data_IF_754413183076
#
_entry.id   IF_754413183076
#
_cell.length_a   1.000
_cell.length_b   1.000
_cell.length_c   1.000
_cell.angle_alpha   90.00
_cell.angle_beta   90.00
_cell.angle_gamma   90.00
#
_symmetry.space_group_name_H-M   'P 1'
#
loop_
_entity.id
_entity.type
_entity.pdbx_description
1 polymer ?
#
# COMPACT_ATOMS: atom_id res chain seq x y z
N UNK A 1 51.30 8.97 25.85
CA UNK A 1 50.62 7.20 25.63
C UNK A 1 49.92 7.08 26.49
N UNK A 2 49.33 7.87 27.83
CA UNK A 2 48.31 6.98 28.62
C UNK A 2 46.98 7.94 28.59
N UNK A 3 46.61 8.99 28.09
CA UNK A 3 45.85 9.78 28.05
C UNK A 3 44.08 9.54 26.98
N UNK A 4 44.21 8.53 26.58
CA UNK A 4 43.21 8.33 25.53
C UNK A 4 41.98 7.49 26.34
N UNK A 5 42.45 6.44 27.20
CA UNK A 5 41.26 5.52 27.66
C UNK A 5 39.98 6.20 28.88
N UNK A 6 41.09 7.21 29.09
CA UNK A 6 39.56 8.04 30.28
C UNK A 6 38.61 8.48 29.62
N UNK A 7 38.54 9.02 28.31
CA UNK A 7 37.58 9.27 27.82
C UNK A 7 37.00 8.26 26.89
N UNK A 8 37.57 7.72 26.82
CA UNK A 8 36.03 6.18 26.05
C UNK A 8 35.12 5.68 27.38
N UNK A 9 35.24 5.82 28.55
CA UNK A 9 34.46 5.15 29.71
C UNK A 9 33.38 6.18 29.85
N UNK A 10 33.84 8.01 29.53
CA UNK A 10 32.71 8.76 29.67
C UNK A 10 31.70 9.33 29.03
N UNK A 11 32.29 9.08 27.04
CA UNK A 11 31.45 9.08 26.03
C UNK A 11 30.30 7.28 25.65
N UNK A 12 31.05 6.45 26.52
CA UNK A 12 29.94 5.30 27.00
C UNK A 12 28.55 5.12 27.75
N UNK A 13 29.29 6.40 28.91
CA UNK A 13 28.20 6.23 30.23
C UNK A 13 27.45 7.22 29.59
N UNK A 14 27.66 8.30 28.82
CA UNK A 14 26.77 9.27 28.64
C UNK A 14 25.94 9.10 26.96
N UNK A 15 25.82 7.91 26.42
CA UNK A 15 25.24 7.59 25.28
C UNK A 15 24.25 6.74 26.05
N UNK A 16 24.24 5.74 26.57
CA UNK A 16 23.47 4.34 27.27
C UNK A 16 22.54 5.00 27.78
N UNK A 17 22.59 6.37 28.54
CA UNK A 17 21.43 7.19 29.64
C UNK A 17 20.75 7.99 28.93
N UNK A 18 21.00 8.36 27.14
CA UNK A 18 20.39 9.29 26.50
C UNK A 18 19.05 8.44 25.32
N UNK A 19 19.15 7.07 25.20
CA UNK A 19 18.65 7.08 24.46
C UNK A 19 17.73 5.89 24.78
N UNK A 20 17.67 5.62 26.08
CA UNK A 20 16.24 5.58 26.86
C UNK A 20 14.88 5.32 26.73
N UNK A 21 15.17 7.20 26.71
CA UNK A 21 14.33 8.28 26.81
C UNK A 21 13.45 8.48 25.25
N UNK A 22 14.51 8.33 24.74
CA UNK A 22 13.67 8.75 23.06
C UNK A 22 13.36 7.98 22.05
N UNK A 23 13.24 6.21 23.02
CA UNK A 23 12.00 5.23 22.00
C UNK A 23 10.88 5.60 22.60
N UNK A 24 10.09 7.07 23.07
CA UNK A 24 8.82 7.23 23.20
C UNK A 24 8.46 8.07 21.89
N UNK A 25 8.78 8.94 21.45
CA UNK A 25 8.78 9.59 20.63
C UNK A 25 8.77 9.23 18.55
N UNK A 26 9.35 7.73 18.66
CA UNK A 26 8.76 7.41 17.04
C UNK A 26 7.82 6.85 17.20
N UNK A 27 7.05 6.56 17.77
CA UNK A 27 5.48 5.39 17.48
C UNK A 27 4.28 6.29 17.15
N UNK A 28 4.81 7.49 17.14
CA UNK A 28 3.33 8.25 17.42
C UNK A 28 2.41 8.75 15.98
N UNK A 29 3.22 8.11 14.67
CA UNK A 29 2.60 9.06 13.52
C UNK A 29 2.60 7.56 12.84
N UNK A 30 2.50 6.14 13.27
CA UNK A 30 2.07 5.22 11.92
C UNK A 30 0.48 4.83 12.22
N UNK A 31 -0.22 5.40 12.33
CA UNK A 31 -1.62 5.12 12.54
C UNK A 31 -2.85 5.18 11.01
N UNK A 32 -3.41 4.83 10.66
CA UNK A 32 -4.19 4.80 9.59
C UNK A 32 -5.06 6.12 9.52
N UNK A 33 -5.26 6.64 10.30
CA UNK A 33 -5.51 8.13 10.58
C UNK A 33 -4.42 9.16 10.05
N UNK A 34 -3.38 9.26 9.95
CA UNK A 34 -2.63 10.23 9.53
C UNK A 34 -2.30 10.29 8.24
N UNK A 35 -2.35 8.70 7.15
CA UNK A 35 -2.78 8.74 6.24
C UNK A 35 -3.92 9.33 4.95
N UNK A 36 -5.36 8.95 5.94
CA UNK A 36 -6.57 9.81 5.86
C UNK A 36 -6.10 11.05 5.67
N UNK A 37 -6.12 11.77 6.60
CA UNK A 37 -5.84 13.09 6.74
C UNK A 37 -4.32 13.60 5.59
N UNK A 38 -3.37 13.16 5.51
CA UNK A 38 -2.77 13.37 4.25
C UNK A 38 -3.29 13.50 2.80
N UNK A 39 -3.89 11.97 2.74
CA UNK A 39 -4.67 12.27 1.72
C UNK A 39 -5.83 13.62 1.25
N UNK A 40 -6.40 13.61 2.68
CA UNK A 40 -7.41 14.98 2.19
C UNK A 40 -6.95 16.03 2.51
N UNK A 41 -5.49 16.14 2.48
CA UNK A 41 -4.50 17.51 2.88
C UNK A 41 -4.39 17.92 1.22
N UNK A 42 -3.73 16.55 0.35
CA UNK A 42 -3.48 16.74 -0.72
C UNK A 42 -4.97 16.57 -1.44
N UNK A 43 -5.47 16.47 -1.81
CA UNK A 43 -7.34 16.93 -1.89
C UNK A 43 -7.50 18.15 -1.74
N UNK A 44 -7.70 18.62 -0.43
CA UNK A 44 -7.40 20.17 -0.62
C UNK A 44 -6.92 21.21 -1.23
N UNK A 45 -5.82 20.79 -1.31
CA UNK A 45 -4.44 21.32 -2.31
C UNK A 45 -4.44 21.81 -3.34
N UNK A 46 -5.60 20.37 -4.02
CA UNK A 46 -5.81 20.74 -5.38
C UNK A 46 -7.37 21.33 -5.94
N UNK A 47 -8.28 21.34 -4.99
CA UNK A 47 -9.05 21.53 -5.09
C UNK A 47 -9.15 23.04 -5.93
N UNK A 48 -8.22 24.13 -5.25
CA UNK A 48 -8.46 25.26 -6.21
C UNK A 48 -8.39 24.85 -8.10
N UNK A 49 -7.08 24.06 -8.30
CA UNK A 49 -7.31 23.47 -9.99
C UNK A 49 -8.61 23.14 -10.09
N UNK A 50 -8.88 22.37 -9.50
CA UNK A 50 -10.13 21.53 -10.09
C UNK A 50 -11.59 22.35 -10.12
N UNK A 51 -11.48 23.61 -9.29
CA UNK A 51 -12.91 24.25 -9.66
C UNK A 51 -12.60 25.33 -11.02
N UNK A 52 -11.16 25.61 -11.28
CA UNK A 52 -10.68 26.39 -12.66
C UNK A 52 -11.33 25.82 -14.22
N UNK A 53 -10.78 23.91 -13.36
CA UNK A 53 -11.26 23.14 -14.35
C UNK A 53 -12.59 22.85 -14.70
N UNK A 54 -13.39 22.38 -14.14
CA UNK A 54 -14.91 22.48 -13.81
C UNK A 54 -15.85 23.52 -14.55
N UNK A 55 -15.09 24.88 -14.11
CA UNK A 55 -15.90 26.18 -14.28
C UNK A 55 -15.88 26.30 -16.17
N UNK A 56 -14.20 26.29 -16.78
CA UNK A 56 -14.21 25.79 -18.02
C UNK A 56 -14.63 24.54 -18.57
N UNK A 57 -15.18 23.78 -17.86
CA UNK A 57 -16.05 22.45 -18.29
C UNK A 57 -16.79 23.00 -18.92
N UNK A 58 -17.69 23.33 -17.57
CA UNK A 58 -19.03 23.76 -17.15
C UNK A 58 -19.35 25.08 -18.58
N UNK A 59 -18.68 25.48 -19.01
CA UNK A 59 -18.62 26.74 -20.21
C UNK A 59 -18.84 26.21 -21.23
N UNK A 60 -17.83 24.73 -21.55
CA UNK A 60 -18.20 23.91 -23.01
C UNK A 60 -19.40 23.56 -22.64
N UNK A 61 -19.68 23.46 -22.22
CA UNK A 61 -21.54 22.43 -21.75
C UNK A 61 -22.53 23.57 -21.88
N UNK A 62 -21.99 24.61 -21.43
CA UNK A 62 -23.38 25.47 -21.36
C UNK A 62 -23.43 26.11 -22.82
N UNK A 63 -22.30 26.53 -23.35
CA UNK A 63 -21.95 26.96 -24.88
C UNK A 63 -22.79 25.91 -26.08
N UNK A 64 -21.69 24.46 -25.43
CA UNK A 64 -22.49 23.63 -26.86
C UNK A 64 -23.85 23.38 -26.95
N UNK A 65 -24.52 23.11 -25.03
CA UNK A 65 -25.96 22.81 -24.95
C UNK A 65 -26.56 24.47 -25.85
N UNK A 66 -26.49 25.96 -25.79
CA UNK A 66 -27.25 26.48 -26.46
C UNK A 66 -26.76 26.76 -27.92
N UNK A 67 -25.58 26.23 -28.68
CA UNK A 67 -25.61 26.02 -29.98
C UNK A 67 -26.41 24.63 -30.45
N UNK A 68 -26.22 23.80 -29.02
CA UNK A 68 -27.66 22.63 -29.56
C UNK A 68 -28.69 23.15 -29.86
N UNK A 69 -29.40 23.63 -28.66
CA UNK A 69 -30.59 24.47 -28.47
C UNK A 69 -31.59 24.81 -29.97
N UNK A 70 -30.55 26.15 -30.01
CA UNK A 70 -30.41 26.69 -31.22
C UNK A 70 -30.84 26.02 -33.02
N UNK A 71 -29.78 25.52 -33.13
CA UNK A 71 -29.49 24.26 -34.10
C UNK A 71 -30.53 23.65 -34.18
N UNK A 72 -31.07 23.23 -33.09
CA UNK A 72 -32.47 22.07 -32.90
C UNK A 72 -33.40 22.26 -33.12
N UNK A 73 -33.59 23.27 -32.38
CA UNK A 73 -35.35 23.66 -32.40
C UNK A 73 -36.25 23.41 -33.08
N UNK A 74 -36.21 23.82 -34.21
CA UNK A 74 -37.29 23.51 -35.35
C UNK A 74 -37.13 22.02 -36.14
N UNK A 75 -36.31 21.13 -35.84
CA UNK A 75 -36.38 19.95 -35.79
C UNK A 75 -37.50 18.64 -35.00
N UNK A 76 -37.57 17.80 -35.36
CA UNK A 76 -38.17 16.61 -34.69
C UNK A 76 -37.52 16.45 -33.33
N UNK A 77 -36.11 16.39 -33.05
CA UNK A 77 -35.49 16.51 -31.77
C UNK A 77 -35.84 17.54 -31.09
N UNK A 78 -35.75 18.60 -31.46
CA UNK A 78 -36.27 19.74 -30.85
C UNK A 78 -37.88 19.83 -29.84
N UNK A 79 -38.27 19.41 -30.47
CA UNK A 79 -39.48 18.86 -30.27
C UNK A 79 -39.85 17.74 -29.45
N UNK A 80 -39.08 17.11 -29.02
CA UNK A 80 -39.09 15.57 -28.17
C UNK A 80 -38.04 15.56 -27.31
N UNK A 81 -36.98 16.17 -27.30
CA UNK A 81 -35.71 15.87 -26.42
C UNK A 81 -35.32 17.41 -26.42
N UNK A 82 -35.23 18.37 -26.88
CA UNK A 82 -34.58 19.56 -26.86
C UNK A 82 -35.69 20.63 -26.80
N UNK A 83 -36.56 20.05 -25.60
CA UNK A 83 -37.90 21.24 -25.63
C UNK A 83 -37.36 22.57 -24.88
N UNK A 84 -36.50 22.63 -24.14
CA UNK A 84 -35.63 23.81 -23.47
C UNK A 84 -34.38 23.59 -23.56
N UNK A 85 -33.93 24.70 -23.10
CA UNK A 85 -32.59 25.07 -23.00
C UNK A 85 -32.08 23.96 -21.54
N UNK A 86 -32.60 23.74 -20.61
CA UNK A 86 -32.47 23.19 -19.19
C UNK A 86 -32.26 21.62 -20.15
N UNK A 87 -33.41 21.38 -20.50
CA UNK A 87 -33.30 19.89 -21.07
C UNK A 87 -32.08 19.82 -22.01
N UNK A 88 -32.08 20.51 -22.73
CA UNK A 88 -30.89 20.69 -24.02
C UNK A 88 -29.78 20.40 -23.07
N UNK A 89 -29.11 21.22 -21.96
CA UNK A 89 -28.15 20.95 -21.10
C UNK A 89 -28.22 19.61 -20.14
N UNK A 90 -29.09 19.17 -19.95
CA UNK A 90 -29.18 17.49 -19.48
C UNK A 90 -28.68 16.68 -20.15
N UNK A 91 -29.36 16.85 -21.34
CA UNK A 91 -29.08 15.50 -22.57
C UNK A 91 -27.48 15.96 -23.29
N UNK A 92 -27.11 17.01 -23.41
CA UNK A 92 -25.88 17.04 -23.27
C UNK A 92 -24.47 16.75 -22.52
N UNK A 93 -25.13 17.14 -21.27
CA UNK A 93 -24.43 16.52 -20.07
C UNK A 93 -24.60 15.03 -20.11
N UNK A 94 -25.27 14.38 -20.50
CA UNK A 94 -25.27 12.86 -20.46
C UNK A 94 -24.77 12.62 -22.02
N UNK A 95 -24.66 13.34 -23.00
CA UNK A 95 -23.52 12.92 -23.79
C UNK A 95 -22.23 13.35 -23.74
N UNK A 96 -21.74 14.43 -22.80
CA UNK A 96 -20.42 14.57 -22.59
C UNK A 96 -19.81 13.12 -21.46
N UNK A 97 -20.60 12.63 -20.82
CA UNK A 97 -20.55 11.02 -20.16
C UNK A 97 -20.66 9.96 -21.09
N UNK A 98 -21.21 10.31 -22.08
CA UNK A 98 -21.49 9.08 -23.53
C UNK A 98 -22.54 8.23 -23.28
N UNK A 99 -23.54 8.56 -21.70
CA UNK A 99 -24.11 7.41 -21.20
C UNK A 99 -25.30 7.52 -22.32
N UNK A 100 -25.59 8.58 -22.69
CA UNK A 100 -26.99 8.36 -24.68
C UNK A 100 -26.73 8.21 -25.44
N UNK A 101 -24.88 8.05 -25.50
CA UNK A 101 -24.50 7.29 -27.19
C UNK A 101 -25.35 6.06 -27.74
N UNK A 102 -26.16 5.69 -28.53
CA UNK A 102 -26.49 6.87 -30.05
C UNK A 102 -27.93 7.60 -29.76
N UNK A 103 -28.67 7.32 -28.87
CA UNK A 103 -29.83 7.74 -28.32
C UNK A 103 -30.62 8.77 -28.40
N UNK A 104 -29.68 9.46 -27.98
CA UNK A 104 -29.88 11.21 -28.00
C UNK A 104 -30.11 12.04 -29.31
N UNK A 105 -29.25 11.25 -30.57
CA UNK A 105 -29.06 11.96 -31.88
C UNK A 105 -30.25 11.16 -32.78
N UNK A 106 -30.08 9.73 -32.40
CA UNK A 106 -30.85 9.38 -33.55
C UNK A 106 -31.91 9.89 -34.21
N UNK A 107 -32.96 10.49 -33.77
CA UNK A 107 -34.50 11.49 -33.72
C UNK A 107 -34.08 12.32 -35.20
N UNK A 108 -32.91 12.93 -34.97
CA UNK A 108 -32.20 13.83 -35.55
C UNK A 108 -31.49 13.02 -37.08
N UNK A 109 -30.93 12.52 -36.48
CA UNK A 109 -30.10 11.63 -37.88
C UNK A 109 -31.36 11.00 -38.91
N UNK A 110 -32.13 10.99 -38.40
CA UNK A 110 -33.70 10.32 -38.89
C UNK A 110 -34.21 11.16 -39.58
N UNK A 111 -33.91 12.47 -39.52
CA UNK A 111 -34.65 13.63 -40.41
C UNK A 111 -33.74 14.24 -41.32
N UNK A 112 -32.09 14.14 -40.65
CA UNK A 112 -31.41 14.88 -41.79
C UNK A 112 -29.58 14.25 -41.23
N UNK A 113 -29.08 13.38 -41.89
CA UNK A 113 -28.02 12.98 -42.52
C UNK A 113 -26.94 13.47 -41.52
N UNK A 114 -27.09 15.17 -42.13
CA UNK A 114 -25.84 16.04 -41.80
C UNK A 114 -25.83 16.15 -40.76
N UNK A 115 -27.16 16.20 -39.57
CA UNK A 115 -27.03 16.57 -38.66
C UNK A 115 -25.90 15.69 -37.46
N UNK A 116 -25.46 13.92 -37.71
CA UNK A 116 -24.79 13.41 -37.04
C UNK A 116 -23.36 14.12 -36.84
N UNK A 117 -22.92 14.94 -38.15
CA UNK A 117 -21.28 15.75 -38.05
C UNK A 117 -21.43 16.55 -36.66
N UNK A 118 -22.38 17.35 -36.13
CA UNK A 118 -22.96 17.88 -35.13
C UNK A 118 -22.40 17.22 -33.55
N UNK A 119 -23.11 15.91 -33.44
CA UNK A 119 -22.78 15.31 -32.81
C UNK A 119 -21.20 14.77 -32.52
N UNK A 120 -21.03 14.20 -33.67
CA UNK A 120 -19.69 13.43 -34.38
C UNK A 120 -18.61 14.65 -33.32
N UNK A 121 -18.41 15.50 -33.75
CA UNK A 121 -17.98 16.55 -33.79
C UNK A 121 -18.02 17.18 -32.03
N UNK A 122 -19.09 17.30 -31.35
CA UNK A 122 -19.23 17.47 -30.20
C UNK A 122 -18.65 16.42 -29.09
N UNK A 123 -18.70 14.68 -29.35
CA UNK A 123 -18.36 13.87 -28.58
C UNK A 123 -16.63 13.48 -29.46
N UNK A 124 -16.09 14.21 -30.15
CA UNK A 124 -14.84 14.46 -30.41
C UNK A 124 -14.09 15.21 -29.44
N UNK A 125 -14.67 16.41 -29.52
CA UNK A 125 -14.17 17.50 -28.85
C UNK A 125 -14.92 17.17 -27.14
N UNK A 126 -15.65 17.12 -26.77
CA UNK A 126 -15.65 16.49 -25.67
C UNK A 126 -14.93 15.55 -24.75
N UNK A 127 -14.72 13.90 -25.56
CA UNK A 127 -14.33 13.46 -25.01
C UNK A 127 -12.42 13.26 -25.05
N UNK A 128 -12.54 13.68 -26.41
CA UNK A 128 -10.61 13.46 -26.89
C UNK A 128 -10.09 14.71 -25.75
N UNK A 129 -10.63 15.98 -26.62
CA UNK A 129 -9.88 17.25 -25.91
C UNK A 129 -10.31 17.59 -24.44
N UNK A 130 -12.09 17.70 -23.76
CA UNK A 130 -12.21 18.16 -22.96
C UNK A 130 -11.90 17.39 -21.68
N UNK A 131 -12.33 16.17 -21.44
CA UNK A 131 -12.22 15.02 -20.58
C UNK A 131 -10.48 14.62 -20.77
N UNK A 132 -9.80 15.18 -21.89
CA UNK A 132 -8.62 14.71 -21.31
C UNK A 132 -7.52 15.64 -21.24
N UNK A 133 -8.00 17.34 -21.06
CA UNK A 133 -7.60 18.16 -20.33
C UNK A 133 -8.07 18.68 -19.19
N UNK A 134 -9.19 18.30 -18.84
CA UNK A 134 -9.21 17.62 -17.84
C UNK A 134 -8.25 16.62 -16.26
N UNK A 135 -8.23 15.50 -17.22
CA UNK A 135 -7.31 14.69 -16.55
C UNK A 135 -6.06 15.49 -16.23
N UNK A 136 -5.12 15.97 -17.50
CA UNK A 136 -4.39 16.80 -17.68
C UNK A 136 -3.91 17.47 -16.31
N UNK A 137 -4.71 18.24 -15.98
CA UNK A 137 -4.77 19.41 -15.09
C UNK A 137 -4.38 19.20 -13.93
N UNK A 138 -5.97 18.09 -13.66
CA UNK A 138 -5.91 17.29 -12.25
C UNK A 138 -4.87 16.65 -12.03
N UNK A 139 -3.84 15.76 -13.26
CA UNK A 139 -2.87 14.78 -12.81
C UNK A 139 -1.58 15.94 -12.78
N UNK A 140 -1.75 17.21 -13.45
CA UNK A 140 -0.38 18.41 -13.09
C UNK A 140 -0.93 18.83 -11.84
N UNK A 141 -1.82 19.35 -10.80
CA UNK A 141 -1.73 19.28 -9.88
C UNK A 141 -1.87 18.45 -8.76
N UNK A 142 -2.06 17.75 -8.84
CA UNK A 142 -1.90 16.17 -8.14
C UNK A 142 -0.65 16.19 -7.43
N UNK A 143 0.24 16.07 -9.02
CA UNK A 143 1.91 15.45 -9.09
C UNK A 143 2.45 16.72 -8.42
N UNK A 144 2.08 17.93 -8.33
CA UNK A 144 2.66 19.42 -7.91
C UNK A 144 2.23 19.35 -6.23
N UNK A 145 0.92 18.71 -5.13
CA UNK A 145 0.91 18.70 -4.17
C UNK A 145 1.49 18.02 -3.53
N UNK A 146 1.73 16.11 -4.23
CA UNK A 146 2.81 15.23 -3.99
C UNK A 146 4.02 15.49 -3.62
N UNK A 147 4.80 16.46 -4.86
CA UNK A 147 6.05 16.77 -4.44
C UNK A 147 6.00 17.60 -3.77
N UNK A 148 5.49 18.60 -2.79
CA UNK A 148 5.68 19.31 -2.03
C UNK A 148 5.56 18.57 -0.65
N UNK A 149 4.07 17.45 -0.76
CA UNK A 149 4.41 16.50 0.86
C UNK A 149 5.55 15.56 0.88
N UNK A 150 6.51 15.15 -0.34
CA UNK A 150 7.52 14.66 -0.44
C UNK A 150 8.93 15.38 0.15
N UNK A 151 8.93 16.36 -0.47
CA UNK A 151 9.09 17.58 0.24
C UNK A 151 9.79 17.74 1.60
N UNK A 152 8.55 17.77 2.78
CA UNK A 152 8.40 18.41 3.07
C UNK A 152 8.67 16.63 4.37
N UNK A 153 8.28 15.63 4.00
CA UNK A 153 8.45 14.33 4.44
C UNK A 153 10.16 14.10 4.43
N UNK A 154 10.75 14.38 3.69
CA UNK A 154 12.39 14.29 3.34
C UNK A 154 12.98 15.39 4.03
N UNK A 155 12.42 16.65 4.10
CA UNK A 155 12.80 17.54 5.46
C UNK A 155 12.38 17.37 7.02
N UNK A 156 11.61 16.72 6.82
CA UNK A 156 11.43 16.34 8.48
C UNK A 156 12.48 15.19 8.41
N UNK A 157 12.93 14.11 7.62
CA UNK A 157 13.40 13.25 7.93
C UNK A 157 14.73 13.90 8.35
N UNK A 158 15.27 14.96 7.19
CA UNK A 158 16.16 15.49 7.35
C UNK A 158 16.92 15.88 8.61
N UNK A 159 15.86 16.97 9.50
CA UNK A 159 15.69 17.22 10.54
C UNK A 159 16.10 16.49 11.86
N UNK A 160 15.28 15.09 11.55
CA UNK A 160 15.48 14.15 12.65
C UNK A 160 17.05 13.55 12.90
N UNK A 161 17.18 13.29 11.03
CA UNK A 161 18.78 12.80 10.77
C UNK A 161 19.91 14.23 11.58
N UNK A 162 19.92 15.64 11.72
CA UNK A 162 20.74 16.36 12.04
C UNK A 162 20.66 16.76 13.59
N UNK A 163 19.41 16.27 14.37
CA UNK A 163 19.06 15.96 15.66
C UNK A 163 19.71 14.93 16.33
N UNK A 164 19.81 13.57 15.43
CA UNK A 164 20.82 12.42 15.90
C UNK A 164 22.38 13.11 15.68
N UNK A 165 22.64 13.45 14.31
CA UNK A 165 24.48 14.22 14.37
C UNK A 165 24.70 14.22 15.35
N UNK A 166 24.29 15.48 15.94
CA UNK A 166 24.30 16.26 17.06
C UNK A 166 24.33 15.53 18.41
N UNK A 167 23.49 14.51 18.60
CA UNK A 167 23.37 13.72 19.91
C UNK A 167 24.78 12.55 19.66
N UNK A 168 25.16 12.12 18.52
CA UNK A 168 26.03 11.62 18.51
C UNK A 168 27.47 12.17 18.43
N UNK A 169 27.78 13.44 18.32
CA UNK A 169 28.72 14.39 18.20
C UNK A 169 28.72 14.79 19.77
N UNK A 170 29.30 14.22 20.26
CA UNK A 170 29.20 14.54 21.79
C UNK A 170 30.70 15.59 22.30
N UNK A 171 31.34 15.96 21.22
CA UNK A 171 32.90 17.10 20.95
C UNK A 171 32.53 18.09 20.53
N UNK A 172 30.52 18.65 20.38
CA UNK A 172 30.55 19.74 19.58
C UNK A 172 31.55 20.19 17.83
N UNK A 173 32.17 19.28 17.46
CA UNK A 173 33.13 19.40 16.79
C UNK A 173 32.51 19.62 15.21
N UNK A 174 31.22 19.57 14.94
CA UNK A 174 31.08 19.26 13.57
C UNK A 174 30.79 18.32 12.72
N UNK A 175 31.72 17.55 13.09
CA UNK A 175 32.07 16.17 12.49
C UNK A 175 31.99 14.35 13.22
N UNK A 176 31.33 13.46 13.06
CA UNK A 176 31.54 12.36 13.67
C UNK A 176 32.76 11.26 13.36
N UNK A 177 33.34 11.16 14.31
CA UNK A 177 34.73 10.65 14.38
C UNK A 177 34.88 9.15 14.11
N UNK A 178 35.69 7.82 13.19
CA UNK A 178 35.72 6.91 12.80
C UNK A 178 35.45 6.01 14.37
N UNK A 179 35.35 6.22 15.08
CA UNK A 179 34.83 5.50 16.65
C UNK A 179 33.79 5.99 17.03
N UNK A 180 33.22 7.18 16.88
CA UNK A 180 31.77 7.58 16.97
C UNK A 180 31.06 6.77 16.52
N UNK A 181 31.18 6.32 15.05
CA UNK A 181 30.76 5.85 13.47
C UNK A 181 30.67 4.46 13.90
N UNK A 182 31.90 3.96 14.54
CA UNK A 182 31.86 2.59 14.77
C UNK A 182 31.07 1.71 16.06
N UNK A 183 30.56 2.84 17.16
CA UNK A 183 30.07 2.64 17.95
C UNK A 183 28.53 2.33 17.24
N UNK A 184 28.26 3.40 16.55
CA UNK A 184 26.70 3.55 15.93
C UNK A 184 26.45 2.40 15.08
N UNK A 185 27.53 2.09 14.65
CA UNK A 185 27.23 1.15 13.31
C UNK A 185 26.74 -0.37 13.97
N UNK A 186 27.64 -0.76 15.52
CA UNK A 186 27.27 -1.81 16.15
C UNK A 186 26.16 -1.61 17.04
N UNK A 187 25.81 -0.42 17.66
CA UNK A 187 24.04 -0.58 17.87
C UNK A 187 22.93 -0.79 16.98
N UNK A 188 23.30 0.27 16.19
CA UNK A 188 22.40 -0.27 14.66
C UNK A 188 22.12 -1.34 14.11
N UNK A 189 23.12 -2.39 14.50
CA UNK A 189 23.15 -4.19 14.23
C UNK A 189 22.29 -4.92 15.48
N UNK A 190 22.03 -4.29 16.30
CA UNK A 190 20.92 -4.94 16.94
C UNK A 190 19.30 -4.75 16.54
N UNK A 191 19.22 -4.38 15.66
CA UNK A 191 18.13 -3.47 15.04
C UNK A 191 17.91 -3.73 13.94
N UNK A 192 19.00 -3.95 12.96
CA UNK A 192 19.10 -4.09 11.53
C UNK A 192 20.18 -5.40 11.36
N UNK A 193 20.10 -5.72 10.40
CA UNK A 193 20.83 -6.85 9.69
C UNK A 193 22.20 -6.11 9.21
N UNK A 194 23.21 -5.64 9.75
CA UNK A 194 24.29 -4.93 9.11
C UNK A 194 25.16 -5.89 9.54
N UNK A 195 26.05 -6.27 8.17
CA UNK A 195 27.07 -7.51 8.30
C UNK A 195 28.13 -7.04 9.18
N UNK A 196 28.29 -7.96 10.56
CA UNK A 196 29.69 -7.66 10.85
C UNK A 196 31.01 -7.17 10.79
N UNK A 197 31.39 -6.38 10.67
CA UNK A 197 32.60 -5.86 9.63
C UNK A 197 33.86 -5.65 10.91
N UNK A 198 34.50 -6.73 10.76
CA UNK A 198 35.80 -6.27 11.80
C UNK A 198 36.57 -5.56 11.69
N UNK A 199 36.89 -5.07 12.45
CA UNK A 199 37.68 -3.36 12.84
C UNK A 199 39.01 -2.32 11.47
N UNK A 200 39.51 -3.74 11.25
CA UNK A 200 40.56 -3.31 10.25
C UNK A 200 39.58 -3.13 8.44
N UNK A 201 38.42 -3.75 8.34
CA UNK A 201 37.96 -3.48 7.12
C UNK A 201 37.31 -2.42 7.10
N UNK A 202 36.59 -2.28 8.58
CA UNK A 202 35.93 -0.90 8.28
C UNK A 202 36.27 0.67 8.07
N UNK A 203 38.11 0.74 8.07
CA UNK A 203 38.65 1.42 7.65
C UNK A 203 38.25 2.12 5.99
N UNK A 204 38.20 0.67 5.29
CA UNK A 204 37.49 1.03 4.15
C UNK A 204 36.50 1.51 3.46
N UNK A 205 35.48 0.89 4.32
CA UNK A 205 33.89 1.14 4.24
C UNK A 205 34.01 3.10 4.87
N UNK A 206 34.74 3.20 5.52
CA UNK A 206 34.86 4.51 6.46
C UNK A 206 35.52 5.64 4.85
N UNK A 207 36.55 5.47 4.45
CA UNK A 207 36.78 5.79 3.26
C UNK A 207 36.49 5.70 2.43
N UNK A 208 35.27 4.97 1.77
CA UNK A 208 34.30 5.17 0.65
C UNK A 208 32.84 6.29 1.09
N UNK A 209 32.49 6.58 2.76
CA UNK A 209 32.08 6.93 3.17
C UNK A 209 32.37 8.64 3.23
N UNK A 210 33.56 8.81 3.33
CA UNK A 210 34.18 9.98 3.19
C UNK A 210 34.62 10.52 1.99
N UNK A 211 33.46 11.57 1.27
CA UNK A 211 33.68 11.18 0.19
C UNK A 211 34.88 12.79 -0.01
N UNK A 212 34.61 13.61 1.24
CA UNK A 212 35.38 14.54 1.48
C UNK A 212 36.54 14.01 1.77
N UNK A 213 37.41 12.91 1.74
CA UNK A 213 38.39 12.48 2.44
C UNK A 213 39.28 13.45 3.19
N UNK A 214 38.92 13.94 4.68
CA UNK A 214 38.97 14.52 5.53
C UNK A 214 39.18 13.43 6.69
N UNK A 215 39.43 12.64 7.04
CA UNK A 215 38.81 11.48 7.74
C UNK A 215 37.83 11.71 9.04
N UNK A 216 36.51 12.34 8.19
CA UNK A 216 35.49 12.80 8.91
C UNK A 216 34.25 12.59 8.26
N UNK A 217 33.38 12.15 8.90
CA UNK A 217 31.84 12.17 8.72
C UNK A 217 31.17 13.59 8.61
N UNK A 218 30.84 14.27 7.91
CA UNK A 218 29.87 15.59 7.89
C UNK A 218 28.43 15.06 7.86
N UNK A 219 27.62 16.12 8.00
CA UNK A 219 26.27 15.74 8.49
C UNK A 219 25.26 15.19 6.92
N UNK A 220 25.95 15.84 6.03
CA UNK A 220 25.07 15.37 4.65
C UNK A 220 26.18 14.15 4.35
N UNK A 221 27.15 13.67 4.30
CA UNK A 221 28.01 12.19 4.55
C UNK A 221 26.78 10.92 5.75
N UNK A 222 26.84 11.89 6.69
CA UNK A 222 26.17 10.72 7.40
C UNK A 222 24.98 10.80 7.18
N UNK A 223 24.12 11.60 6.68
CA UNK A 223 22.35 11.38 6.12
C UNK A 223 22.28 10.46 4.93
N UNK A 224 23.68 10.42 4.08
CA UNK A 224 23.68 10.17 2.88
C UNK A 224 23.98 7.93 3.20
N UNK A 225 24.86 8.32 4.09
CA UNK A 225 25.06 6.91 4.86
C UNK A 225 23.77 6.47 5.54
N UNK A 226 22.76 6.89 6.37
CA UNK A 226 21.99 6.36 7.09
C UNK A 226 20.35 5.80 5.74
N UNK A 227 20.78 6.74 4.67
CA UNK A 227 19.88 6.61 3.55
C UNK A 227 20.16 4.92 2.98
N UNK A 228 21.74 4.92 2.63
CA UNK A 228 22.29 3.58 2.84
C UNK A 228 22.14 2.59 2.86
N UNK A 229 21.77 2.78 4.33
CA UNK A 229 22.33 2.06 5.17
C UNK A 229 20.21 1.43 5.14
N UNK A 230 19.51 2.45 5.12
CA UNK A 230 17.90 1.78 5.46
C UNK A 230 17.51 1.32 3.81
N UNK A 231 18.22 1.86 2.97
CA UNK A 231 17.44 0.59 1.46
C UNK A 231 18.48 -0.74 1.29
N UNK A 232 19.81 -0.27 1.71
CA UNK A 232 20.00 -2.23 1.50
C UNK A 232 20.30 -3.28 2.64
N UNK A 233 20.06 -3.00 3.90
CA UNK A 233 19.97 -3.57 4.77
C UNK A 233 19.00 -3.67 5.53
N UNK A 234 17.75 -4.96 5.95
CA UNK A 234 17.01 -5.13 6.35
C UNK A 234 16.60 -5.08 7.65
N UNK A 235 15.53 -4.56 8.59
CA UNK A 235 15.44 -4.43 9.77
C UNK A 235 15.11 -6.07 10.35
N UNK A 236 15.72 -6.24 11.08
CA UNK A 236 15.91 -7.30 12.18
C UNK A 236 14.60 -7.98 12.44
N UNK A 237 13.80 -9.12 12.14
CA UNK A 237 13.18 -10.14 11.99
C UNK A 237 13.14 -10.08 14.00
N UNK A 238 11.86 -9.23 14.63
CA UNK A 238 11.72 -9.34 15.65
C UNK A 238 11.70 -10.96 16.62
N UNK A 239 12.26 -11.24 17.61
CA UNK A 239 12.53 -12.48 18.35
C UNK A 239 11.08 -13.25 18.61
N UNK A 240 10.98 -14.09 18.10
CA UNK A 240 9.68 -14.94 17.81
C UNK A 240 9.02 -14.79 19.39
N UNK A 241 7.97 -15.26 20.19
CA UNK A 241 7.20 -14.92 21.26
C UNK A 241 7.70 -16.66 21.88
N UNK A 242 8.20 -17.60 21.07
CA UNK A 242 8.18 -18.64 20.86
C UNK A 242 9.72 -18.76 21.64
N UNK A 243 10.59 -18.01 21.32
CA UNK A 243 11.79 -18.42 21.93
C UNK A 243 11.58 -18.38 23.71
N UNK A 244 11.07 -17.94 24.26
CA UNK A 244 10.32 -18.21 25.53
C UNK A 244 10.72 -19.93 25.99
N UNK A 245 10.29 -20.21 24.85
CA UNK A 245 10.54 -22.09 25.34
C UNK A 245 11.47 -22.76 24.57
N UNK A 246 12.51 -22.67 25.05
CA UNK A 246 14.09 -23.12 24.22
C UNK A 246 14.18 -25.02 24.17
N UNK A 247 13.50 -25.93 24.93
CA UNK A 247 13.46 -26.46 24.67
C UNK A 247 12.71 -27.72 23.60
N UNK A 248 11.44 -26.80 22.84
CA UNK A 248 10.65 -27.22 22.02
C UNK A 248 11.44 -26.56 20.64
N UNK A 249 11.16 -25.50 20.92
CA UNK A 249 11.78 -24.31 19.42
C UNK A 249 13.23 -24.48 19.25
N UNK A 250 14.42 -25.45 19.81
CA UNK A 250 15.47 -25.64 19.41
C UNK A 250 16.09 -26.91 18.88
N UNK A 251 14.59 -27.44 19.55
CA UNK A 251 14.67 -28.89 18.37
C UNK A 251 15.29 -29.32 17.01
N UNK A 252 15.69 -30.07 16.50
CA UNK A 252 16.64 -30.22 15.47
C UNK A 252 15.02 -30.21 14.24
N UNK A 253 13.78 -31.25 14.66
CA UNK A 253 12.77 -30.86 13.74
C UNK A 253 12.44 -29.64 13.67
N UNK A 254 12.14 -28.55 14.64
CA UNK A 254 11.69 -27.49 14.74
C UNK A 254 12.58 -26.64 13.79
N UNK A 255 13.80 -26.91 13.90
CA UNK A 255 14.80 -25.76 13.13
C UNK A 255 14.66 -26.35 11.23
N UNK A 256 15.03 -27.91 11.29
CA UNK A 256 14.26 -28.11 9.63
C UNK A 256 12.93 -27.38 9.04
N UNK A 257 11.89 -27.99 9.97
CA UNK A 257 10.42 -27.10 9.17
C UNK A 257 10.66 -25.46 9.47
N UNK A 258 11.57 -24.80 10.43
CA UNK A 258 11.56 -23.42 10.12
C UNK A 258 12.11 -23.25 8.68
N UNK A 259 13.41 -23.81 8.26
CA UNK A 259 14.09 -24.18 7.41
C UNK A 259 13.14 -24.27 5.51
N UNK A 260 12.36 -25.13 6.41
CA UNK A 260 11.40 -25.53 4.93
C UNK A 260 10.43 -24.43 4.89
N UNK A 261 9.84 -24.26 5.61
CA UNK A 261 8.69 -22.92 5.75
C UNK A 261 9.12 -22.09 5.03
N UNK A 262 10.40 -21.75 5.46
CA UNK A 262 11.07 -20.07 4.90
C UNK A 262 11.80 -19.94 3.68
N UNK A 263 11.89 -21.86 3.03
CA UNK A 263 11.89 -21.70 1.52
C UNK A 263 10.92 -21.37 0.63
N UNK A 264 11.41 -21.13 -0.89
CA UNK A 264 10.75 -20.64 -1.72
C UNK A 264 10.06 -21.43 -1.94
N UNK A 265 10.41 -23.23 -2.22
CA UNK A 265 9.60 -24.04 -2.42
C UNK A 265 8.36 -24.25 -1.31
N UNK A 266 8.08 -23.86 -0.46
CA UNK A 266 7.10 -23.90 0.53
C UNK A 266 5.95 -23.02 -0.32
N UNK A 267 6.46 -21.63 -0.42
CA UNK A 267 5.64 -20.62 -0.84
C UNK A 267 5.18 -21.27 -2.02
N UNK A 268 6.14 -21.59 -3.26
CA UNK A 268 5.39 -22.25 -4.75
C UNK A 268 4.48 -23.47 -4.13
N UNK A 269 4.44 -23.99 -3.19
CA UNK A 269 3.72 -25.18 -3.00
C UNK A 269 1.84 -24.44 -2.75
N UNK A 270 2.46 -23.62 -1.64
CA UNK A 270 0.51 -22.81 -1.50
C UNK A 270 0.28 -21.97 -2.51
N UNK A 271 0.90 -21.64 -3.03
CA UNK A 271 0.38 -20.74 -4.38
C UNK A 271 -0.14 -21.89 -5.41
N UNK A 272 0.38 -22.96 -5.64
CA UNK A 272 -0.17 -23.97 -6.44
C UNK A 272 -1.23 -24.48 -6.10
N UNK A 273 -1.55 -24.72 -4.41
CA UNK A 273 -3.03 -25.07 -3.65
C UNK A 273 -3.78 -23.98 -3.82
N UNK A 274 -3.02 -22.63 -3.74
CA UNK A 274 -4.48 -21.83 -4.37
C UNK A 274 -4.95 -21.85 -6.11
N UNK A 275 -4.66 -22.00 -6.42
CA UNK A 275 -4.68 -22.24 -7.99
C UNK A 275 -5.51 -23.27 -7.91
N UNK A 276 -5.50 -24.66 -7.41
CA UNK A 276 -6.02 -25.90 -7.53
C UNK A 276 -7.54 -25.50 -7.20
N UNK A 277 -7.38 -25.20 -5.48
CA UNK A 277 -8.79 -24.57 -4.96
C UNK A 277 -9.63 -23.69 -6.05
N UNK A 278 -8.96 -22.47 -6.58
CA UNK A 278 -9.43 -22.07 -7.54
C UNK A 278 -10.52 -22.77 -8.60
N UNK A 279 -9.47 -23.84 -9.43
CA UNK A 279 -10.66 -24.76 -9.99
C UNK A 279 -11.42 -25.27 -9.55
N UNK A 280 -10.91 -25.70 -8.53
CA UNK A 280 -12.29 -26.50 -7.80
C UNK A 280 -13.54 -25.96 -7.52
N UNK A 281 -13.20 -24.71 -6.86
CA UNK A 281 -14.59 -23.94 -7.05
C UNK A 281 -14.98 -23.48 -8.12
N UNK A 282 -14.51 -23.24 -9.32
CA UNK A 282 -15.28 -22.99 -10.34
C UNK A 282 -16.13 -24.42 -11.07
N UNK A 283 -15.38 -25.43 -10.78
CA UNK A 283 -15.58 -26.99 -11.20
C UNK A 283 -17.40 -26.85 -10.29
N UNK A 284 -17.09 -26.49 -8.70
CA UNK A 284 -18.32 -26.73 -7.56
C UNK A 284 -19.72 -26.01 -8.52
N UNK A 285 -19.14 -24.68 -8.93
CA UNK A 285 -20.37 -23.12 -9.26
C UNK A 285 -20.64 -24.31 -10.39
N UNK A 286 -20.02 -24.72 -11.45
CA UNK A 286 -21.19 -25.31 -12.79
C UNK A 286 -22.07 -26.28 -12.44
N UNK A 287 -21.59 -27.38 -11.04
CA UNK A 287 -22.09 -28.49 -11.06
C UNK A 287 -23.07 -27.66 -10.29
N UNK A 288 -22.65 -26.91 -9.26
CA UNK A 288 -24.41 -26.70 -8.69
C UNK A 288 -25.34 -25.45 -9.78
N UNK A 289 -24.96 -25.42 -10.63
CA UNK A 289 -26.14 -25.32 -11.55
C UNK A 289 -27.37 -26.19 -12.63
N UNK A 290 -26.01 -27.70 -12.41
CA UNK A 290 -26.42 -28.94 -12.94
C UNK A 290 -27.45 -29.71 -11.42
N UNK A 291 -27.63 -29.49 -10.73
CA UNK A 291 -28.29 -30.12 -9.63
C UNK A 291 -28.10 -31.79 -10.11
N UNK A 292 -26.81 -31.56 -9.50
CA UNK A 292 -25.90 -33.32 -9.23
C UNK A 292 -25.62 -33.18 -8.05
N UNK A 293 -25.78 -35.00 -7.62
CA UNK A 293 -25.48 -35.12 -6.38
C UNK A 293 -24.01 -34.76 -6.14
N UNK A 294 -23.05 -34.82 -6.89
CA UNK A 294 -21.58 -34.42 -6.57
C UNK A 294 -21.41 -33.24 -5.55
N UNK A 295 -22.36 -32.48 -5.28
CA UNK A 295 -22.29 -31.02 -4.77
C UNK A 295 -21.23 -31.87 -3.12
N UNK A 296 -21.49 -32.71 -2.75
CA UNK A 296 -21.32 -33.30 -1.15
C UNK A 296 -19.69 -34.03 -1.15
N UNK A 297 -19.68 -34.34 -1.86
CA UNK A 297 -17.92 -34.41 -2.19
C UNK A 297 -17.41 -33.43 -2.64
N UNK A 298 -18.21 -32.28 -2.92
CA UNK A 298 -16.83 -31.03 -3.62
C UNK A 298 -16.99 -30.34 -1.71
N UNK A 299 -18.18 -30.03 -1.13
CA UNK A 299 -18.36 -29.67 0.06
C UNK A 299 -17.06 -29.95 0.95
N UNK A 300 -16.77 -31.58 0.85
CA UNK A 300 -15.81 -32.08 1.94
C UNK A 300 -14.51 -31.59 1.40
N UNK A 301 -14.31 -31.12 -0.17
CA UNK A 301 -12.66 -31.01 -0.30
C UNK A 301 -12.52 -29.59 -0.28
N UNK A 302 -13.97 -28.60 -0.56
CA UNK A 302 -13.58 -27.21 0.60
C UNK A 302 -12.98 -27.47 1.80
N UNK A 303 -13.58 -28.09 2.95
CA UNK A 303 -13.22 -27.86 4.26
C UNK A 303 -12.08 -28.37 4.59
N UNK A 304 -11.14 -28.97 3.26
CA UNK A 304 -9.73 -29.80 3.41
C UNK A 304 -8.99 -28.47 2.93
N UNK A 305 -9.39 -28.48 2.11
CA UNK A 305 -8.60 -26.79 1.37
C UNK A 305 -8.53 -25.81 2.51
N UNK A 306 -9.80 -25.32 3.38
CA UNK A 306 -9.66 -24.37 4.60
C UNK A 306 -8.60 -25.04 5.80
N UNK A 307 -8.96 -26.55 6.36
CA UNK A 307 -8.12 -27.16 6.95
C UNK A 307 -6.29 -26.65 6.63
N UNK A 308 -6.15 -27.07 5.34
CA UNK A 308 -4.63 -26.54 5.03
C UNK A 308 -4.53 -25.12 5.15
N UNK A 309 -5.48 -24.48 4.73
CA UNK A 309 -4.87 -22.46 4.92
C UNK A 309 -4.57 -21.95 6.69
N UNK A 310 -5.60 -23.08 7.48
CA UNK A 310 -5.41 -22.68 8.92
C UNK A 310 -3.80 -23.51 9.36
N UNK A 311 -3.54 -24.56 8.73
CA UNK A 311 -2.51 -24.84 9.08
C UNK A 311 -0.83 -24.16 8.93
N UNK A 312 -1.43 -24.18 7.30
CA UNK A 312 -0.07 -22.85 6.77
C UNK A 312 0.02 -21.77 7.29
N UNK A 313 -1.03 -20.96 8.23
CA UNK A 313 -1.17 -20.31 8.59
C UNK A 313 -0.66 -20.22 10.16
N UNK A 314 -0.78 -21.35 11.01
CA UNK A 314 -0.23 -21.56 12.48
C UNK A 314 1.40 -21.75 11.99
N UNK A 315 1.54 -22.90 10.70
CA UNK A 315 2.53 -22.59 10.64
C UNK A 315 3.67 -21.20 10.63
N UNK A 316 3.18 -20.46 9.60
CA UNK A 316 4.18 -19.30 9.04
C UNK A 316 3.88 -18.69 10.52
N UNK A 317 3.10 -18.21 11.45
CA UNK A 317 2.83 -17.74 12.44
C UNK A 317 4.16 -18.13 13.29
N UNK A 318 3.93 -19.59 13.79
CA UNK A 318 5.44 -20.38 14.53
C UNK A 318 6.56 -20.23 14.30
N UNK A 319 6.49 -19.88 12.72
CA UNK A 319 7.85 -20.04 12.15
C UNK A 319 8.53 -18.39 12.08
N UNK A 320 8.35 -17.51 11.75
CA UNK A 320 8.12 -16.12 11.49
C UNK A 320 7.94 -15.14 12.88
N UNK A 321 7.03 -16.01 13.81
CA UNK A 321 6.66 -15.31 14.81
C UNK A 321 5.29 -14.28 14.44
N UNK A 322 4.58 -13.96 15.29
CA UNK A 322 3.63 -12.83 15.09
C UNK A 322 3.59 -11.43 14.31
N UNK A 323 4.90 -10.73 15.10
CA UNK A 323 4.97 -9.68 14.90
C UNK A 323 5.98 -9.41 13.73
N UNK A 324 6.43 -10.54 13.02
CA UNK A 324 7.08 -10.34 11.74
C UNK A 324 6.17 -11.21 10.53
N UNK A 325 5.43 -12.15 10.89
CA UNK A 325 4.22 -12.28 10.45
C UNK A 325 3.00 -10.99 9.97
N UNK A 326 3.16 -10.70 11.27
CA UNK A 326 2.11 -8.86 11.14
C UNK A 326 3.09 -8.34 9.98
N UNK A 327 4.15 -8.06 9.83
CA UNK A 327 4.75 -7.05 8.97
C UNK A 327 4.91 -7.01 7.64
N UNK A 328 4.46 -8.48 7.25
CA UNK A 328 4.23 -8.80 5.67
C UNK A 328 3.18 -8.50 5.46
N UNK A 329 2.35 -7.43 4.41
CA UNK A 329 0.94 -7.26 4.01
C UNK A 329 0.61 -8.80 3.23
N UNK A 330 0.98 -9.20 2.70
CA UNK A 330 1.03 -10.26 2.09
C UNK A 330 -0.04 -11.80 3.30
N UNK A 331 0.96 -11.89 4.05
CA UNK A 331 0.67 -12.76 5.41
C UNK A 331 -0.68 -11.98 6.56
N UNK A 332 -0.59 -10.19 6.08
CA UNK A 332 -1.91 -9.83 7.09
C UNK A 332 -2.84 -10.50 6.32
N UNK A 333 -3.00 -10.08 4.64
CA UNK A 333 -4.07 -10.70 4.06
C UNK A 333 -4.31 -12.11 4.12
N UNK A 334 -3.26 -13.02 4.21
CA UNK A 334 -3.93 -14.65 4.06
C UNK A 334 -4.40 -14.72 5.45
N UNK A 335 -4.22 -13.84 6.95
CA UNK A 335 -4.53 -14.15 8.07
C UNK A 335 -6.20 -14.08 8.04
N UNK A 336 -6.37 -12.78 7.47
CA UNK A 336 -7.71 -11.71 7.38
C UNK A 336 -8.87 -13.03 6.49
N UNK A 337 -8.35 -13.42 5.10
CA UNK A 337 -8.94 -14.21 4.85
C UNK A 337 -8.93 -16.07 5.65
N UNK A 338 -8.24 -16.48 5.89
CA UNK A 338 -8.30 -17.82 6.81
C UNK A 338 -9.15 -17.87 8.03
N UNK A 339 -9.36 -16.36 8.69
CA UNK A 339 -10.61 -16.28 9.50
C UNK A 339 -11.79 -16.24 9.12
N UNK A 340 -11.78 -15.45 7.93
CA UNK A 340 -12.88 -15.37 7.05
C UNK A 340 -13.64 -16.61 6.76
N UNK A 341 -12.36 -17.80 6.20
CA UNK A 341 -13.09 -19.26 5.94
C UNK A 341 -13.61 -19.65 7.33
N UNK A 342 -13.08 -19.50 8.41
CA UNK A 342 -13.12 -20.59 9.57
C UNK A 342 -14.31 -20.05 10.07
N UNK A 343 -14.68 -18.58 10.07
CA UNK A 343 -15.59 -18.25 10.44
C UNK A 343 -16.79 -18.63 9.42
N UNK A 344 -17.06 -18.38 8.21
CA UNK A 344 -17.71 -19.30 7.22
C UNK A 344 -17.75 -20.52 7.39
N UNK A 345 -16.97 -21.60 7.65
CA UNK A 345 -16.90 -22.73 8.10
C UNK A 345 -17.77 -23.07 9.20
N UNK A 346 -17.86 -22.33 10.29
CA UNK A 346 -18.61 -22.26 11.65
C UNK A 346 -19.75 -21.82 11.52
N UNK A 347 -19.99 -21.17 10.67
CA UNK A 347 -21.51 -20.61 10.51
C UNK A 347 -22.28 -21.74 9.55
N UNK A 348 -21.64 -22.75 8.91
CA UNK A 348 -22.15 -24.02 7.87
C UNK A 348 -22.48 -24.97 8.87
N UNK A 349 -21.01 -24.69 9.88
CA UNK A 349 -21.62 -25.74 11.29
C UNK A 349 -22.84 -25.91 12.29
N UNK A 350 -23.22 -24.57 12.51
CA UNK A 350 -24.17 -24.40 13.37
C UNK A 350 -25.38 -24.39 12.77
N UNK A 351 -25.56 -24.28 11.84
CA UNK A 351 -26.75 -24.36 10.75
C UNK A 351 -27.55 -25.94 10.92
N UNK A 352 -26.32 -26.73 10.22
CA UNK A 352 -26.16 -28.26 10.65
C UNK A 352 -26.42 -29.00 11.83
N UNK A 353 -26.09 -28.20 12.80
CA UNK A 353 -26.38 -28.20 14.29
C UNK A 353 -28.18 -28.14 14.72
N UNK A 354 -28.55 -26.75 14.12
CA UNK A 354 -29.98 -26.28 14.53
C UNK A 354 -30.74 -26.90 14.39
N UNK A 355 -30.20 -27.68 12.48
CA UNK A 355 -31.35 -28.59 11.63
C UNK A 355 -31.65 -29.91 12.43
N UNK A 356 -30.60 -30.26 12.73
CA UNK A 356 -30.25 -31.82 13.46
C UNK A 356 -30.99 -31.93 14.68
N UNK A 357 -31.17 -30.71 15.71
CA UNK A 357 -31.67 -30.39 16.81
C UNK A 357 -32.83 -30.07 16.20
N UNK A 358 -33.34 -29.70 15.63
CA UNK A 358 -35.08 -29.25 15.30
C UNK A 358 -35.27 -30.88 14.71
N UNK A 359 -34.89 -31.41 13.88
CA UNK A 359 -35.04 -32.94 13.68
C UNK A 359 -35.88 -33.69 14.72
N UNK A 360 -34.26 -33.88 15.80
CA UNK A 360 -34.89 -34.80 17.03
C UNK A 360 -35.85 -34.03 18.14
N UNK A 361 -36.57 -32.97 17.85
CA UNK A 361 -37.69 -32.53 18.74
C UNK A 361 -38.64 -33.39 18.35
N UNK A 362 -38.88 -33.66 16.81
CA UNK A 362 -40.42 -34.26 15.92
C UNK A 362 -40.81 -35.09 16.07
N UNK A 363 -39.86 -36.03 17.44
CA UNK A 363 -40.66 -37.47 17.62
C UNK A 363 -40.98 -38.23 18.73
#
# INVERSE_FOLDING_TARGET
>A
MVDDDDDEGKAAVAVDGRFTDSGRFAAVDGGGDGELQEIFLILAGMFGAYLNVVALSALYLLFSSWLGYVFFTDTRLGKTTFTSYGTTLYQMFLLFTASNHPDVWIPAYKDARWYCLFFILYVIVSIYVVVNLIVADIYGSFVSELKKKVAEKDEMRRRILTKVFYLIDNTKSGYVNKVQCFFLFRELNKYRTIPEIPRGDFELIFNELDVTRDFKINLDEFVRLCNIIALKFEEEDSLSIFEKCPNFYHSPASEKLRGFIRSTKFENIIVFVLLVNLVAVIIETMLDMQDSSAQTLWQKIEICFGCLYVIEMTLKVYTYGFGNYWRDGKNQFDFCITCFIVIEEMTILVDLDALKSLSNRNW
#
